data_IF_366661303223
#
_entry.id   IF_366661303223
#
_cell.length_a   1.000
_cell.length_b   1.000
_cell.length_c   1.000
_cell.angle_alpha   90.00
_cell.angle_beta   90.00
_cell.angle_gamma   90.00
#
_symmetry.space_group_name_H-M   'P 1'
#
loop_
_entity.id
_entity.type
_entity.pdbx_description
1 polymer ?
#
# COMPACT_ATOMS: atom_id res chain seq x y z
N UNK A 1 5.61 -8.99 -7.18
CA UNK A 1 6.95 -9.79 -7.76
C UNK A 1 7.25 -11.42 -7.50
N UNK A 2 5.99 -11.98 -7.96
CA UNK A 2 5.99 -13.14 -8.52
C UNK A 2 6.82 -13.96 -8.88
N UNK A 3 7.18 -15.63 -8.85
CA UNK A 3 7.64 -16.51 -9.22
C UNK A 3 6.52 -17.39 -10.22
N UNK A 4 5.30 -16.99 -9.84
CA UNK A 4 4.22 -17.75 -10.41
C UNK A 4 3.01 -17.68 -11.05
N UNK A 5 3.20 -16.99 -11.99
CA UNK A 5 2.28 -16.14 -12.59
C UNK A 5 2.04 -17.13 -13.55
N UNK A 6 0.56 -17.44 -13.60
CA UNK A 6 0.21 -18.46 -15.01
C UNK A 6 0.71 -17.51 -16.02
N UNK A 7 1.05 -18.85 -16.71
CA UNK A 7 1.58 -18.56 -18.05
C UNK A 7 0.22 -18.11 -18.88
N UNK A 8 -1.09 -18.07 -18.95
CA UNK A 8 -1.96 -17.62 -19.39
C UNK A 8 -2.05 -16.71 -19.12
N UNK A 9 -2.07 -16.06 -18.17
CA UNK A 9 -2.15 -14.65 -17.49
C UNK A 9 -1.21 -13.62 -18.21
N UNK A 10 0.10 -14.01 -18.94
CA UNK A 10 1.16 -13.53 -19.06
C UNK A 10 1.73 -14.09 -20.39
N UNK A 11 0.83 -14.86 -21.59
CA UNK A 11 1.36 -15.21 -22.66
C UNK A 11 1.37 -14.42 -23.84
N UNK A 12 1.38 -12.63 -23.61
CA UNK A 12 2.38 -11.88 -24.51
C UNK A 12 3.82 -11.39 -23.74
N UNK A 13 4.33 -12.02 -22.70
CA UNK A 13 5.82 -11.80 -22.34
C UNK A 13 6.00 -13.38 -22.54
N UNK A 14 8.01 -13.36 -22.68
CA UNK A 14 8.71 -14.26 -23.04
C UNK A 14 9.01 -15.07 -21.92
N UNK A 15 8.87 -16.29 -21.82
CA UNK A 15 9.33 -17.56 -20.21
C UNK A 15 10.47 -16.78 -19.80
N UNK A 16 11.71 -16.33 -20.40
CA UNK A 16 12.53 -16.14 -19.92
C UNK A 16 12.42 -14.58 -19.38
N UNK A 17 12.07 -13.98 -19.61
CA UNK A 17 11.31 -12.65 -19.37
C UNK A 17 10.60 -12.61 -18.14
N UNK A 18 10.01 -13.81 -17.51
CA UNK A 18 9.14 -13.87 -16.32
C UNK A 18 10.08 -14.93 -15.62
N UNK A 19 10.97 -15.45 -15.72
CA UNK A 19 11.93 -16.08 -14.63
C UNK A 19 12.69 -15.24 -13.70
N UNK A 20 12.29 -15.72 -12.26
CA UNK A 20 12.80 -14.81 -11.36
C UNK A 20 14.45 -14.79 -11.71
N UNK A 21 14.83 -15.15 -11.87
CA UNK A 21 16.36 -15.33 -12.14
C UNK A 21 16.77 -14.13 -13.29
N UNK A 22 15.59 -14.06 -14.19
CA UNK A 22 16.46 -12.68 -15.04
C UNK A 22 15.25 -11.28 -14.43
N UNK A 23 13.96 -11.57 -14.00
CA UNK A 23 13.79 -10.12 -13.30
C UNK A 23 13.92 -9.68 -12.08
N UNK A 24 15.07 -10.42 -11.04
CA UNK A 24 15.53 -10.00 -10.05
C UNK A 24 16.36 -9.00 -9.58
N UNK A 25 17.80 -9.23 -10.83
CA UNK A 25 18.36 -8.03 -11.06
C UNK A 25 17.94 -6.91 -11.38
N UNK A 26 16.63 -7.04 -12.15
CA UNK A 26 16.32 -5.44 -12.99
C UNK A 26 15.10 -5.07 -12.11
N UNK A 27 14.61 -6.20 -11.17
CA UNK A 27 13.91 -5.01 -10.03
C UNK A 27 14.85 -4.46 -9.13
N UNK A 28 15.95 -5.69 -8.31
CA UNK A 28 16.48 -4.75 -7.73
C UNK A 28 16.95 -2.74 -8.18
N UNK A 29 17.62 -3.63 -9.32
CA UNK A 29 18.69 -2.17 -9.61
C UNK A 29 17.27 -0.88 -9.73
N UNK A 30 16.57 -1.32 -10.37
CA UNK A 30 15.45 -0.64 -10.64
C UNK A 30 15.08 0.22 -9.00
N UNK A 31 14.82 -0.54 -8.11
CA UNK A 31 15.04 -0.22 -6.59
C UNK A 31 15.70 0.31 -5.85
N UNK A 32 17.15 0.23 -6.15
CA UNK A 32 18.27 0.92 -6.14
C UNK A 32 18.96 2.21 -6.53
N UNK A 33 18.10 2.38 -8.18
CA UNK A 33 18.17 3.69 -8.56
C UNK A 33 17.72 5.00 -7.86
N UNK A 34 16.06 4.67 -7.45
CA UNK A 34 15.52 5.88 -6.91
C UNK A 34 16.43 6.16 -5.49
N UNK A 35 16.91 5.35 -4.62
CA UNK A 35 17.57 5.71 -3.53
C UNK A 35 16.93 6.30 -2.30
N UNK A 36 15.45 5.54 -2.58
CA UNK A 36 14.72 6.30 -1.61
C UNK A 36 14.92 5.63 -0.31
N UNK A 37 14.54 6.52 0.70
CA UNK A 37 14.85 6.09 2.30
C UNK A 37 14.00 5.48 2.68
N UNK A 38 12.50 5.23 2.95
CA UNK A 38 11.52 4.17 2.79
C UNK A 38 10.95 3.59 2.11
N UNK A 39 11.39 2.32 1.51
CA UNK A 39 10.49 1.45 0.74
C UNK A 39 9.64 0.43 0.73
N UNK A 40 8.58 0.49 0.42
CA UNK A 40 7.40 -0.58 0.45
C UNK A 40 7.52 -1.25 -0.60
N UNK A 41 7.37 -2.73 -0.33
CA UNK A 41 7.25 -3.39 -1.23
C UNK A 41 6.13 -4.82 -0.79
N UNK A 42 4.72 -4.65 -2.56
CA UNK A 42 4.09 -5.72 -2.15
C UNK A 42 4.18 -6.51 -3.03
N UNK A 43 3.54 -8.21 -2.79
CA UNK A 43 3.70 -9.63 -3.51
C UNK A 43 5.06 -10.16 -3.58
N UNK A 44 6.04 -10.18 -2.15
CA UNK A 44 7.30 -10.45 -2.19
C UNK A 44 7.13 -11.50 -1.71
N UNK A 45 7.48 -12.46 -2.13
CA UNK A 45 7.40 -14.12 -2.05
C UNK A 45 8.47 -14.42 -0.92
N UNK A 46 8.59 -15.41 0.35
CA UNK A 46 9.12 -15.55 1.52
C UNK A 46 10.63 -16.22 0.82
N UNK A 47 10.94 -17.02 -0.26
CA UNK A 47 11.98 -17.58 -0.78
C UNK A 47 12.88 -16.16 -1.34
N UNK A 48 11.95 -15.21 -1.98
CA UNK A 48 12.36 -14.05 -2.63
C UNK A 48 13.23 -13.20 -2.01
N UNK A 49 12.57 -13.10 -0.67
CA UNK A 49 12.71 -12.38 0.38
C UNK A 49 14.03 -12.81 1.13
N UNK A 50 13.99 -13.45 1.48
CA UNK A 50 15.25 -13.90 2.47
C UNK A 50 16.36 -14.26 1.87
N UNK A 51 16.23 -14.74 0.43
CA UNK A 51 17.45 -15.20 -0.05
C UNK A 51 18.04 -14.36 -1.51
N UNK A 52 17.21 -12.80 -1.27
CA UNK A 52 17.77 -12.23 -2.15
C UNK A 52 17.28 -10.54 -1.83
N UNK A 53 16.35 -9.97 -1.45
CA UNK A 53 15.68 -8.85 -1.17
C UNK A 53 16.46 -8.21 0.36
N UNK A 54 16.73 -9.26 1.11
CA UNK A 54 17.14 -9.05 2.12
C UNK A 54 18.12 -8.75 2.11
N UNK A 55 19.39 -9.71 1.96
CA UNK A 55 20.76 -9.85 2.16
C UNK A 55 21.24 -7.98 0.90
N UNK A 56 20.60 -7.81 0.18
CA UNK A 56 21.30 -7.09 -0.82
C UNK A 56 20.71 -5.70 -0.18
N UNK A 57 19.45 -5.63 0.37
CA UNK A 57 19.01 -4.67 0.86
C UNK A 57 19.63 -4.18 1.90
N UNK A 58 19.89 -4.99 2.68
CA UNK A 58 21.01 -4.68 4.09
C UNK A 58 22.45 -4.68 3.84
N UNK A 59 22.78 -4.86 2.65
CA UNK A 59 24.61 -4.56 2.28
C UNK A 59 24.29 -3.01 1.98
N UNK A 60 23.28 -2.23 1.60
CA UNK A 60 22.78 -1.18 1.23
C UNK A 60 22.61 -0.20 2.42
N UNK A 61 22.39 -0.58 3.76
CA UNK A 61 22.44 0.45 5.04
C UNK A 61 20.83 0.25 4.90
N UNK A 62 20.26 -1.21 4.14
CA UNK A 62 18.67 -0.71 4.78
C UNK A 62 18.22 -1.31 6.04
N UNK A 63 17.53 -1.66 7.18
CA UNK A 63 16.83 -1.97 8.18
C UNK A 63 16.06 -2.80 7.31
N UNK A 64 15.33 -4.07 7.44
CA UNK A 64 14.52 -4.82 6.67
C UNK A 64 13.05 -5.51 7.68
N UNK A 65 11.91 -5.56 6.84
CA UNK A 65 11.01 -6.03 7.81
C UNK A 65 10.40 -6.96 6.87
N UNK A 66 9.33 -7.73 6.87
CA UNK A 66 8.61 -8.72 6.16
C UNK A 66 7.25 -9.30 6.59
N UNK A 67 6.17 -9.37 6.35
CA UNK A 67 5.33 -10.56 7.03
C UNK A 67 4.12 -10.94 5.59
N UNK A 68 4.64 -11.82 5.80
CA UNK A 68 3.80 -12.96 4.64
C UNK A 68 2.29 -13.47 5.25
N UNK A 69 1.57 -13.56 4.26
CA UNK A 69 -0.32 -13.83 4.16
C UNK A 69 0.36 -15.53 4.97
N UNK A 70 -1.06 -15.73 4.81
CA UNK A 70 -0.75 -17.15 5.53
C UNK A 70 -1.48 -18.21 4.86
N UNK A 71 -2.07 -18.30 3.90
CA UNK A 71 -1.88 -19.27 2.35
C UNK A 71 -0.77 -18.87 1.49
N UNK A 72 -0.09 -19.96 1.49
CA UNK A 72 0.64 -20.44 0.12
C UNK A 72 0.72 -21.19 -0.75
N UNK A 73 1.50 -20.87 -1.77
CA UNK A 73 1.51 -21.87 -2.57
C UNK A 73 2.27 -22.82 -2.70
N UNK A 74 1.81 -24.25 -2.79
CA UNK A 74 2.76 -25.73 -2.69
C UNK A 74 3.58 -25.59 -3.90
N UNK A 75 5.02 -25.95 -4.01
CA UNK A 75 6.19 -25.99 -5.37
C UNK A 75 7.22 -26.92 -4.14
N UNK A 76 7.76 -27.73 -5.51
CA UNK A 76 8.92 -28.92 -5.40
C UNK A 76 9.58 -28.30 -4.30
N UNK A 77 9.44 -27.22 -4.09
CA UNK A 77 10.61 -26.43 -2.72
C UNK A 77 10.42 -26.15 -1.58
N UNK A 78 8.72 -27.06 -1.39
CA UNK A 78 7.66 -26.52 -0.43
C UNK A 78 6.69 -25.26 -0.45
N UNK A 79 6.26 -24.86 1.02
CA UNK A 79 4.95 -23.93 0.52
C UNK A 79 5.81 -22.39 0.48
N UNK A 80 5.71 -21.65 -0.54
CA UNK A 80 5.87 -20.68 -0.62
C UNK A 80 4.65 -19.24 -0.45
N UNK A 81 5.48 -18.38 0.26
CA UNK A 81 4.17 -17.47 1.30
C UNK A 81 4.48 -16.11 0.35
N UNK A 82 3.46 -15.02 -0.34
CA UNK A 82 3.66 -13.65 -0.45
C UNK A 82 3.17 -13.05 0.31
N UNK A 83 3.74 -11.50 0.75
CA UNK A 83 3.73 -10.78 1.76
C UNK A 83 4.03 -9.39 1.19
N UNK A 84 4.02 -8.88 1.97
CA UNK A 84 4.72 -7.31 2.04
C UNK A 84 5.83 -7.00 2.64
N UNK A 85 6.78 -6.34 2.18
CA UNK A 85 8.65 -5.69 2.63
C UNK A 85 8.12 -4.69 3.06
N UNK A 86 8.77 -4.01 4.12
CA UNK A 86 9.17 -2.51 4.25
C UNK A 86 10.81 -2.17 4.68
N UNK A 87 11.11 -1.57 3.83
CA UNK A 87 12.89 -1.38 4.12
C UNK A 87 12.91 0.00 4.93
N UNK A 88 13.89 0.20 5.28
CA UNK A 88 14.17 2.08 5.85
C UNK A 88 15.92 2.07 6.00
N UNK A 89 16.57 3.18 5.90
CA UNK A 89 17.88 3.44 5.90
C UNK A 89 18.16 3.54 7.35
N UNK A 90 18.80 2.27 7.83
CA UNK A 90 19.14 2.77 9.47
C UNK A 90 20.45 3.11 9.80
N UNK A 91 20.79 4.39 9.63
CA UNK A 91 21.51 5.53 9.51
C UNK A 91 20.42 6.98 9.61
N UNK A 92 19.05 6.40 9.17
CA UNK A 92 18.64 7.76 8.80
C UNK A 92 17.22 7.74 9.77
N UNK A 93 16.89 6.24 10.79
CA UNK A 93 15.58 5.61 11.46
C UNK A 93 16.33 4.82 12.24
N UNK A 94 15.58 4.89 13.26
CA UNK A 94 15.33 3.75 14.46
C UNK A 94 14.02 3.52 14.30
N UNK A 95 13.54 2.26 14.05
CA UNK A 95 12.26 1.48 14.76
C UNK A 95 12.34 1.52 16.19
N UNK A 96 10.74 2.14 16.56
CA UNK A 96 10.04 2.36 17.80
C UNK A 96 9.02 1.71 18.02
N UNK A 97 8.43 1.19 17.09
CA UNK A 97 7.26 0.37 17.41
C UNK A 97 6.82 -0.24 16.07
N UNK A 98 6.56 -1.63 16.37
CA UNK A 98 6.23 -2.14 14.72
C UNK A 98 4.58 -3.00 14.78
N UNK A 99 3.53 -3.02 14.32
CA UNK A 99 2.55 -3.39 14.30
C UNK A 99 2.35 -4.54 13.30
N UNK A 100 2.14 -6.11 13.07
CA UNK A 100 2.45 -6.98 12.46
C UNK A 100 0.28 -7.06 12.10
N UNK A 101 -0.22 -6.50 11.13
CA UNK A 101 -1.40 -7.31 10.60
C UNK A 101 -1.60 -8.59 9.86
N UNK A 102 -1.80 -9.61 11.30
CA UNK A 102 -1.83 -10.91 10.23
C UNK A 102 -2.78 -11.05 9.61
N UNK A 103 -4.02 -10.21 9.39
CA UNK A 103 -4.93 -10.28 9.01
C UNK A 103 -5.96 -9.27 9.12
N UNK A 104 -6.60 -8.19 7.64
CA UNK A 104 -6.86 -7.24 7.62
C UNK A 104 -8.32 -7.83 8.32
N UNK A 105 -9.36 -6.86 8.65
CA UNK A 105 -10.86 -7.39 9.28
C UNK A 105 -10.38 -8.78 10.62
N UNK A 106 -9.60 -9.08 11.21
CA UNK A 106 -9.38 -10.14 11.79
C UNK A 106 -10.27 -9.66 13.21
N UNK A 107 -10.84 -8.26 13.18
CA UNK A 107 -11.64 -8.39 14.54
C UNK A 107 -13.10 -7.65 14.50
N UNK A 108 -13.11 -7.74 13.24
CA UNK A 108 -14.26 -6.64 12.20
C UNK A 108 -15.09 -7.57 11.74
N UNK A 109 -14.52 -8.54 10.55
CA UNK A 109 -15.28 -9.91 10.04
C UNK A 109 -16.39 -10.24 10.46
N UNK A 110 -15.99 -10.96 11.74
CA UNK A 110 -16.97 -11.52 12.34
C UNK A 110 -18.35 -11.06 13.23
N UNK A 111 -18.42 -9.65 13.60
CA UNK A 111 -19.11 -8.40 13.63
C UNK A 111 -19.95 -8.03 12.74
N UNK A 112 -19.46 -7.99 11.34
CA UNK A 112 -20.01 -7.97 10.80
C UNK A 112 -20.82 -9.13 9.88
N UNK A 113 -19.78 -10.11 9.58
CA UNK A 113 -21.65 -10.70 9.05
C UNK A 113 -22.70 -11.28 10.71
N UNK A 114 -21.92 -11.08 11.76
CA UNK A 114 -23.15 -11.47 12.73
C UNK A 114 -24.28 -10.96 12.54
N UNK A 115 -24.10 -8.83 11.99
CA UNK A 115 -24.88 -8.49 11.70
C UNK A 115 -26.28 -8.93 10.97
N UNK A 116 -25.65 -9.45 9.94
CA UNK A 116 -26.19 -10.10 8.32
C UNK A 116 -27.72 -11.27 8.81
N UNK A 117 -28.22 -11.54 7.87
CA UNK A 117 -29.55 -12.49 8.14
C UNK A 117 -28.72 -13.88 8.10
N UNK A 118 -29.55 -14.57 8.39
CA UNK A 118 -29.04 -16.08 8.69
C UNK A 118 -28.52 -16.68 7.46
N UNK A 119 -29.75 -16.27 6.53
CA UNK A 119 -29.14 -16.83 4.81
C UNK A 119 -27.85 -16.52 4.52
N UNK A 120 -27.46 -15.24 4.77
CA UNK A 120 -26.32 -14.36 4.07
C UNK A 120 -25.12 -14.63 5.13
N UNK A 121 -25.13 -15.24 6.46
CA UNK A 121 -23.60 -15.27 7.34
C UNK A 121 -22.37 -15.97 6.57
N UNK A 122 -22.72 -17.25 5.86
CA UNK A 122 -22.69 -18.00 5.21
C UNK A 122 -21.54 -17.52 3.77
N UNK A 123 -22.15 -17.17 3.08
CA UNK A 123 -21.11 -16.11 2.08
C UNK A 123 -20.58 -14.87 2.55
N UNK A 124 -20.80 -14.51 3.49
CA UNK A 124 -20.15 -12.65 4.28
C UNK A 124 -18.90 -13.31 4.66
N UNK A 125 -18.74 -14.96 5.46
CA UNK A 125 -17.70 -15.50 6.13
C UNK A 125 -16.64 -15.75 4.84
N UNK A 126 -17.04 -16.13 3.62
CA UNK A 126 -16.15 -16.80 2.42
C UNK A 126 -15.47 -15.41 2.12
N UNK A 127 -16.44 -14.44 2.14
CA UNK A 127 -16.53 -12.87 1.11
C UNK A 127 -15.46 -12.22 2.37
N UNK A 128 -15.53 -11.64 3.25
CA UNK A 128 -14.91 -10.93 4.17
C UNK A 128 -13.43 -11.69 4.66
N UNK A 129 -13.53 -13.31 5.00
CA UNK A 129 -12.30 -13.60 5.81
C UNK A 129 -11.10 -13.60 4.41
N UNK A 130 -10.29 -13.24 4.71
CA UNK A 130 -9.02 -12.94 3.38
C UNK A 130 -7.86 -12.65 4.50
N UNK A 131 -6.88 -13.28 3.83
CA UNK A 131 -5.34 -13.57 4.60
C UNK A 131 -4.84 -12.13 4.50
N UNK A 132 -5.10 -10.99 3.82
CA UNK A 132 -4.26 -9.88 3.47
C UNK A 132 -3.77 -9.21 4.69
N UNK A 133 -2.51 -9.14 4.92
CA UNK A 133 -1.88 -8.34 5.46
C UNK A 133 -1.69 -7.09 5.59
N UNK A 134 -1.02 -6.45 6.80
CA UNK A 134 -0.18 -4.91 6.43
C UNK A 134 0.59 -5.16 7.68
N UNK A 135 1.84 -4.36 7.16
CA UNK A 135 2.88 -3.77 7.85
C UNK A 135 2.75 -1.96 8.55
N UNK A 136 2.95 -1.93 9.74
CA UNK A 136 2.97 -0.96 10.29
C UNK A 136 4.19 -0.37 11.17
N UNK A 137 4.71 0.57 10.77
CA UNK A 137 5.88 0.67 11.47
C UNK A 137 5.89 2.38 11.80
N UNK A 138 6.63 2.80 13.44
CA UNK A 138 6.82 4.32 13.73
C UNK A 138 8.28 4.30 13.92
N UNK A 139 9.09 5.24 12.76
CA UNK A 139 10.50 5.12 12.75
C UNK A 139 10.07 6.76 13.53
N UNK A 140 11.45 6.83 13.75
CA UNK A 140 12.63 8.14 14.29
C UNK A 140 13.80 8.37 13.90
N UNK A 141 13.20 9.38 13.26
CA UNK A 141 14.46 9.57 12.16
C UNK A 141 16.09 10.06 13.56
N UNK A 142 16.79 9.73 12.83
CA UNK A 142 18.29 9.76 13.95
C UNK A 142 18.69 11.38 13.84
N UNK A 143 18.73 12.53 14.52
CA UNK A 143 19.55 13.46 14.40
C UNK A 143 20.92 13.43 14.67
N UNK A 144 21.53 13.63 13.33
CA UNK A 144 23.22 14.04 13.18
C UNK A 144 23.22 15.31 14.06
N UNK A 145 22.90 15.79 15.62
CA UNK A 145 23.57 17.17 15.93
C UNK A 145 22.21 18.20 15.96
N UNK A 146 22.71 18.75 17.03
CA UNK A 146 21.58 20.22 17.55
C UNK A 146 19.98 20.15 17.32
N UNK A 147 19.26 19.66 18.25
CA UNK A 147 18.15 20.28 18.38
C UNK A 147 17.87 19.40 19.96
N UNK A 148 18.32 20.11 21.13
CA UNK A 148 18.26 20.03 22.69
C UNK A 148 16.57 20.39 23.07
N UNK A 149 15.39 19.79 22.18
CA UNK A 149 14.20 20.11 22.26
C UNK A 149 13.66 19.25 22.91
N UNK A 150 14.11 18.11 22.37
CA UNK A 150 13.49 16.79 23.22
C UNK A 150 12.70 16.33 22.05
N UNK A 151 12.05 16.82 20.96
CA UNK A 151 11.28 16.23 19.94
C UNK A 151 11.91 15.37 19.20
N UNK A 152 11.63 14.09 19.44
CA UNK A 152 12.22 13.29 18.17
C UNK A 152 11.47 13.06 17.21
N UNK A 153 11.54 13.40 15.84
CA UNK A 153 10.67 13.88 14.98
C UNK A 153 10.34 12.52 14.25
N UNK A 154 9.25 11.58 14.05
CA UNK A 154 8.91 10.80 14.03
C UNK A 154 7.75 10.64 12.65
N UNK A 155 7.57 9.36 12.13
CA UNK A 155 6.66 8.80 11.04
C UNK A 155 6.38 7.77 10.94
N UNK A 156 4.39 7.71 10.92
CA UNK A 156 4.14 6.09 11.12
C UNK A 156 4.00 5.83 9.57
N UNK A 157 4.54 4.77 9.08
CA UNK A 157 4.34 4.17 7.45
C UNK A 157 3.89 2.44 7.91
N UNK A 158 2.54 2.45 7.16
CA UNK A 158 1.87 1.44 6.55
C UNK A 158 1.94 1.10 5.08
N UNK A 159 2.46 -0.38 4.88
CA UNK A 159 2.42 -1.08 3.91
C UNK A 159 1.45 -2.22 3.71
N UNK A 160 0.84 -1.98 2.88
CA UNK A 160 -0.50 -3.23 2.61
C UNK A 160 -0.80 -3.50 1.29
N UNK A 161 -1.16 -4.53 0.98
CA UNK A 161 -1.78 -5.28 -0.33
C UNK A 161 -3.28 -5.74 -0.01
N UNK A 162 -4.40 -4.57 -0.60
CA UNK A 162 -5.75 -5.38 -0.33
C UNK A 162 -5.75 -5.93 -1.16
N UNK A 163 -7.15 -6.29 -0.78
CA UNK A 163 -8.19 -8.01 -1.91
C UNK A 163 -7.90 -7.89 -3.41
N UNK A 164 -7.52 -8.70 -4.29
CA UNK A 164 -7.54 -8.42 -5.68
C UNK A 164 -8.61 -8.33 -6.19
N UNK A 165 -9.58 -9.09 -5.82
CA UNK A 165 -10.92 -9.64 -6.66
C UNK A 165 -11.81 -8.33 -7.24
N UNK A 166 -11.62 -7.97 -8.41
CA UNK A 166 -12.34 -7.02 -8.90
C UNK A 166 -14.29 -6.91 -8.36
N UNK A 167 -14.56 -8.47 -8.28
CA UNK A 167 -16.50 -8.56 -7.64
C UNK A 167 -16.41 -7.82 -6.74
N UNK A 168 -15.09 -7.79 -5.85
CA UNK A 168 -15.71 -7.60 -4.29
C UNK A 168 -15.07 -6.36 -3.71
N UNK A 169 -16.21 -5.20 -4.58
CA UNK A 169 -15.42 -3.99 -3.96
C UNK A 169 -15.71 -3.49 -2.58
N UNK A 170 -16.55 -4.35 -1.80
CA UNK A 170 -17.32 -4.47 -0.39
C UNK A 170 -16.39 -4.60 0.28
N UNK A 171 -15.51 -5.91 -0.26
CA UNK A 171 -14.20 -6.51 1.04
C UNK A 171 -13.12 -5.71 0.83
N UNK A 172 -12.91 -5.13 -0.55
CA UNK A 172 -11.89 -3.83 0.08
C UNK A 172 -11.64 -2.48 0.48
N UNK A 173 -13.40 -2.24 0.68
CA UNK A 173 -13.54 -0.61 1.22
C UNK A 173 -13.33 -1.51 2.95
N UNK A 174 -14.55 -2.23 3.29
CA UNK A 174 -13.84 -2.83 4.45
C UNK A 174 -12.54 -2.69 5.06
N UNK A 175 -11.69 -3.49 4.26
CA UNK A 175 -10.14 -3.92 4.67
C UNK A 175 -9.16 -2.22 4.84
N UNK A 176 -10.02 -1.32 3.86
CA UNK A 176 -9.22 -0.07 3.93
C UNK A 176 -9.76 0.66 4.92
N UNK A 177 -10.64 0.35 5.27
CA UNK A 177 -11.63 1.37 6.46
C UNK A 177 -10.98 0.66 8.09
N UNK A 178 -10.76 -0.84 8.10
CA UNK A 178 -10.26 -1.33 9.16
C UNK A 178 -8.72 -1.02 9.56
N UNK A 179 -7.91 -0.59 8.26
CA UNK A 179 -6.78 -0.10 8.17
C UNK A 179 -6.59 1.17 8.66
N UNK A 180 -7.60 2.27 7.87
CA UNK A 180 -7.35 3.21 8.42
C UNK A 180 -7.96 3.94 9.85
N UNK A 181 -8.94 3.72 10.30
CA UNK A 181 -9.34 2.79 11.75
C UNK A 181 -8.43 2.98 12.52
N UNK A 182 -7.75 1.83 12.29
CA UNK A 182 -6.61 1.41 13.01
C UNK A 182 -5.34 2.41 13.48
N UNK A 183 -5.38 3.10 11.81
CA UNK A 183 -4.30 3.87 11.77
C UNK A 183 -4.04 5.71 12.76
N UNK A 184 -5.76 5.91 12.23
CA UNK A 184 -6.37 6.42 13.41
C UNK A 184 -5.23 6.66 14.87
N UNK A 185 -5.85 5.61 15.43
CA UNK A 185 -5.72 5.40 16.80
C UNK A 185 -4.26 5.20 17.06
N UNK A 186 -3.53 4.64 16.23
CA UNK A 186 -1.97 4.91 16.44
C UNK A 186 -1.30 6.55 16.36
N UNK A 187 -1.64 7.42 15.25
CA UNK A 187 -1.67 8.79 14.85
C UNK A 187 -2.50 10.09 15.64
N UNK A 188 -3.20 9.59 16.13
CA UNK A 188 -3.47 10.66 17.74
C UNK A 188 -2.24 11.18 18.29
N UNK A 189 -0.84 10.60 18.30
CA UNK A 189 0.16 10.98 18.92
C UNK A 189 0.60 12.35 17.88
N UNK A 190 -0.20 13.20 17.30
CA UNK A 190 0.61 13.71 15.86
C UNK A 190 1.88 13.19 15.29
N UNK A 191 1.89 12.32 14.95
CA UNK A 191 2.68 11.65 13.75
C UNK A 191 2.09 11.71 12.74
N UNK A 192 3.12 11.94 11.36
CA UNK A 192 2.59 12.00 10.20
C UNK A 192 2.80 10.61 9.66
N UNK A 193 1.85 10.06 9.01
CA UNK A 193 1.58 9.14 8.61
C UNK A 193 1.88 9.03 6.62
N UNK A 194 2.36 7.92 6.69
CA UNK A 194 2.72 7.40 5.22
C UNK A 194 1.83 6.48 4.81
N UNK A 195 1.15 6.02 4.17
CA UNK A 195 0.42 4.42 3.75
C UNK A 195 1.02 4.31 2.10
N UNK A 196 1.80 3.24 2.24
CA UNK A 196 2.08 2.40 0.62
C UNK A 196 1.01 1.73 0.25
N UNK A 197 0.27 1.38 -0.64
CA UNK A 197 -0.65 0.65 -0.69
C UNK A 197 -1.18 -0.19 -1.90
N UNK A 198 -1.15 -1.09 -2.14
CA UNK A 198 -1.71 -1.70 -3.50
C UNK A 198 -3.31 -1.73 -3.11
N UNK A 199 -4.22 -0.57 -3.34
CA UNK A 199 -5.49 -0.96 -2.77
C UNK A 199 -6.41 -2.20 -3.96
N UNK A 200 -5.76 -2.44 -5.28
CA UNK A 200 -6.44 -2.85 -6.09
C UNK A 200 -7.67 -2.37 -6.71
N UNK A 201 -7.68 -0.89 -6.52
CA UNK A 201 -8.88 -0.16 -6.40
C UNK A 201 -8.60 1.38 -7.51
N UNK A 202 -9.70 1.41 -8.22
CA UNK A 202 -9.29 2.77 -9.01
C UNK A 202 -9.17 4.14 -8.48
N UNK A 203 -8.38 5.33 -9.21
CA UNK A 203 -9.38 6.44 -8.30
C UNK A 203 -10.57 6.79 -8.77
N UNK A 204 -11.56 6.97 -7.54
CA UNK A 204 -12.79 7.67 -7.65
C UNK A 204 -13.72 6.24 -7.48
N UNK A 205 -13.02 5.00 -6.88
CA UNK A 205 -13.55 3.96 -6.35
C UNK A 205 -14.11 4.74 -4.73
N UNK A 206 -15.16 3.81 -4.06
CA UNK A 206 -15.27 3.70 -2.51
C UNK A 206 -14.15 4.00 -1.92
N UNK A 207 -12.64 3.10 -1.80
CA UNK A 207 -12.07 2.42 -1.16
C UNK A 207 -11.47 3.75 -1.17
N UNK A 208 -10.79 4.91 -2.66
CA UNK A 208 -9.94 5.48 -2.37
C UNK A 208 -10.37 6.81 -2.00
N UNK A 209 -11.94 7.04 -2.28
CA UNK A 209 -12.66 7.98 -2.00
C UNK A 209 -12.69 8.64 -0.40
N UNK A 210 -12.66 7.25 0.12
CA UNK A 210 -12.96 6.88 1.83
C UNK A 210 -11.95 7.46 2.34
N UNK A 211 -10.32 7.12 1.99
CA UNK A 211 -9.19 7.64 2.11
C UNK A 211 -8.78 8.94 1.75
N UNK A 212 -9.15 9.26 0.54
CA UNK A 212 -8.72 11.17 0.35
C UNK A 212 -9.91 12.00 0.75
N UNK A 213 -11.06 11.62 1.13
CA UNK A 213 -11.91 12.14 1.07
C UNK A 213 -12.32 12.55 2.98
N UNK A 214 -11.84 11.25 3.76
CA UNK A 214 -12.61 11.12 4.65
C UNK A 214 -13.46 10.34 4.95
N UNK A 215 -14.33 9.87 3.86
CA UNK A 215 -15.53 9.53 4.41
C UNK A 215 -16.78 9.17 3.49
N UNK A 216 -17.19 8.25 3.15
CA UNK A 216 -18.06 7.55 1.83
C UNK A 216 -19.54 7.83 2.55
N UNK A 217 -20.39 8.13 1.74
CA UNK A 217 -21.71 8.18 2.54
C UNK A 217 -22.55 6.46 2.20
N UNK A 218 -22.76 5.66 2.76
CA UNK A 218 -23.15 4.71 3.00
C UNK A 218 -24.48 4.94 2.30
N UNK A 219 -25.54 5.75 2.55
CA UNK A 219 -26.67 6.07 1.90
C UNK A 219 -26.65 5.62 0.05
N UNK A 220 -25.86 5.79 -0.29
CA UNK A 220 -25.08 5.86 -1.83
C UNK A 220 -24.55 4.40 -2.21
N UNK A 221 -24.68 3.82 -1.64
CA UNK A 221 -24.05 2.51 -1.61
C UNK A 221 -25.04 1.66 -2.75
N UNK A 222 -24.69 0.78 -3.70
CA UNK A 222 -25.86 0.31 -4.44
C UNK A 222 -25.19 -1.31 -4.05
N UNK A 223 -26.27 -2.20 -4.99
CA UNK A 223 -26.09 -4.21 -5.18
C UNK A 223 -24.31 -4.26 -5.60
N UNK A 224 -23.54 -3.41 -6.57
CA UNK A 224 -22.56 -3.71 -7.35
C UNK A 224 -21.67 -3.32 -6.11
N UNK A 225 -21.70 -2.54 -5.75
CA UNK A 225 -20.71 -1.88 -4.32
C UNK A 225 -20.47 -2.67 -3.04
N UNK A 226 -21.86 -2.71 -2.73
CA UNK A 226 -22.35 -3.54 -1.85
C UNK A 226 -23.25 -4.41 -1.58
N UNK A 227 -22.95 -5.92 -1.76
CA UNK A 227 -23.87 -6.51 -2.69
C UNK A 227 -24.20 -6.97 -1.15
N UNK A 228 -23.99 -7.06 -0.09
CA UNK A 228 -24.52 -7.85 1.54
C UNK A 228 -24.96 -7.00 2.08
N UNK A 229 -24.84 -5.17 2.13
CA UNK A 229 -25.55 -4.23 2.35
C UNK A 229 -24.54 -4.00 3.89
N UNK A 230 -23.29 -3.88 3.46
CA UNK A 230 -22.50 -4.15 4.69
C UNK A 230 -22.12 -2.40 5.41
N UNK A 231 -22.55 -1.82 4.37
CA UNK A 231 -21.83 -0.57 4.38
C UNK A 231 -22.48 0.33 5.98
N UNK A 232 -23.72 -0.08 6.44
CA UNK A 232 -24.52 0.28 7.17
C UNK A 232 -23.68 -0.34 8.55
N UNK A 233 -22.93 -1.00 8.49
CA UNK A 233 -22.66 -1.40 9.93
C UNK A 233 -20.98 -1.35 9.91
N UNK A 234 -20.40 -0.25 8.84
CA UNK A 234 -19.61 0.14 8.97
C UNK A 234 -19.26 1.75 9.57
N UNK A 235 -18.33 2.48 10.47
CA UNK A 235 -17.78 3.64 10.99
C UNK A 235 -17.40 4.20 9.21
N UNK A 236 -18.15 4.82 7.89
CA UNK A 236 -17.23 5.18 6.87
C UNK A 236 -17.04 6.47 6.73
N UNK A 237 -16.07 7.31 8.03
CA UNK A 237 -15.31 8.46 8.33
C UNK A 237 -14.53 8.04 9.10
N UNK A 238 -13.56 9.19 8.83
CA UNK A 238 -12.22 9.23 9.66
C UNK A 238 -11.83 10.73 9.45
N UNK A 239 -11.19 11.32 10.30
CA UNK A 239 -10.31 12.87 10.95
C UNK A 239 -9.29 12.59 9.98
N UNK A 240 -8.07 11.73 8.96
CA UNK A 240 -7.06 12.12 8.73
C UNK A 240 -7.26 12.74 7.37
N UNK A 241 -6.47 13.87 7.48
CA UNK A 241 -6.38 14.81 6.56
C UNK A 241 -5.65 13.85 4.89
N UNK A 242 -5.29 13.45 4.37
CA UNK A 242 -4.79 12.21 3.71
C UNK A 242 -5.14 12.43 2.04
N UNK A 243 -3.36 13.01 1.81
CA UNK A 243 -3.73 12.95 0.17
C UNK A 243 -2.64 12.40 -0.61
N UNK A 244 -2.95 12.33 -1.72
CA UNK A 244 -2.36 10.60 -2.77
C UNK A 244 -0.88 11.55 -2.80
N UNK A 245 0.01 11.51 -2.99
CA UNK A 245 1.78 11.77 -3.29
C UNK A 245 1.48 12.10 -4.54
N UNK A 246 0.86 11.23 -5.80
CA UNK A 246 0.81 11.43 -7.24
C UNK A 246 -0.20 12.65 -7.78
N UNK A 247 -1.22 12.93 -6.93
CA UNK A 247 -2.24 13.88 -7.46
C UNK A 247 -1.35 15.36 -6.59
N UNK A 248 -0.81 15.47 -5.19
CA UNK A 248 -0.40 16.25 -5.02
C UNK A 248 0.62 16.92 -5.97
N UNK A 249 1.73 16.36 -6.57
CA UNK A 249 2.68 16.58 -7.21
C UNK A 249 2.15 16.99 -8.58
N UNK A 250 1.16 16.50 -9.24
CA UNK A 250 0.46 17.35 -10.00
C UNK A 250 0.33 18.81 -10.00
N UNK A 251 -0.10 19.30 -8.56
CA UNK A 251 -0.23 20.61 -8.77
C UNK A 251 0.99 21.47 -7.85
N UNK A 252 2.34 20.52 -7.87
CA UNK A 252 3.11 21.59 -7.74
C UNK A 252 3.95 22.43 -8.61
N UNK A 253 4.14 23.17 -8.89
CA UNK A 253 5.17 24.11 -9.57
C UNK A 253 6.50 23.27 -10.36
N UNK A 254 6.51 23.63 -11.22
CA UNK A 254 7.82 22.98 -12.44
C UNK A 254 7.74 21.41 -12.48
N UNK A 255 6.44 20.89 -13.01
CA UNK A 255 5.95 19.40 -13.82
C UNK A 255 6.66 19.67 -14.73
N UNK A 256 7.63 18.96 -15.48
CA UNK A 256 8.25 18.78 -17.05
C UNK A 256 7.03 18.50 -17.61
N UNK A 257 6.59 19.16 -19.15
CA UNK A 257 5.24 18.94 -20.13
C UNK A 257 5.21 17.48 -19.97
N UNK A 258 6.27 16.34 -20.24
CA UNK A 258 6.39 15.09 -20.67
C UNK A 258 5.15 14.15 -19.04
N UNK A 259 5.31 14.63 -17.73
CA UNK A 259 4.98 14.18 -16.52
C UNK A 259 3.19 14.49 -16.75
N UNK A 260 2.87 15.53 -17.17
CA UNK A 260 1.88 15.77 -17.23
C UNK A 260 0.72 15.18 -17.99
N UNK A 261 1.44 14.90 -19.21
CA UNK A 261 0.74 13.53 -20.38
C UNK A 261 0.54 12.48 -19.87
N UNK A 262 1.30 12.17 -18.84
CA UNK A 262 0.98 10.46 -17.42
C UNK A 262 0.21 10.83 -16.32
N UNK A 263 -0.57 11.50 -16.39
CA UNK A 263 -1.16 11.62 -15.26
C UNK A 263 -2.87 11.84 -15.92
N UNK A 264 -3.74 10.95 -15.61
CA UNK A 264 -5.18 11.94 -15.58
C UNK A 264 -6.17 13.21 -15.14
N UNK A 265 -5.96 13.92 -16.08
CA UNK A 265 -6.67 15.60 -15.45
C UNK A 265 -7.58 15.38 -14.99
N UNK A 266 -8.43 14.67 -14.35
CA UNK A 266 -9.44 14.85 -13.75
C UNK A 266 -9.25 14.31 -12.01
N UNK A 267 -8.41 13.47 -11.70
CA UNK A 267 -7.92 12.66 -10.51
C UNK A 267 -6.58 13.31 -10.30
N UNK A 268 -6.12 13.79 -11.49
CA UNK A 268 -4.23 13.91 -11.27
C UNK A 268 -3.51 13.05 -10.39
N UNK A 269 -4.29 11.57 -10.56
CA UNK A 269 -3.51 10.59 -10.49
C UNK A 269 -2.92 9.76 -11.81
N UNK A 270 -1.67 8.84 -11.67
CA UNK A 270 -1.08 8.51 -13.30
C UNK A 270 -2.32 8.13 -13.50
N UNK A 271 -2.26 8.10 -15.21
CA UNK A 271 -3.22 6.89 -15.95
C UNK A 271 -3.05 5.41 -15.61
N UNK A 272 -2.02 4.95 -15.26
CA UNK A 272 -1.61 3.62 -14.87
C UNK A 272 -0.56 3.67 -13.82
N UNK A 273 -0.63 2.29 -13.12
CA UNK A 273 0.51 1.80 -11.90
C UNK A 273 0.76 0.29 -12.17
N UNK A 274 -0.49 -0.32 -12.42
CA UNK A 274 -0.50 -1.38 -13.08
C UNK A 274 -1.14 -1.53 -14.59
N UNK A 275 -0.48 -2.20 -15.46
CA UNK A 275 -0.51 -2.41 -16.73
C UNK A 275 -0.19 -4.20 -17.20
N UNK A 276 -1.22 -4.40 -17.98
CA UNK A 276 -1.41 -5.81 -18.65
C UNK A 276 -2.43 -5.24 -19.85
N UNK A 277 -1.99 -6.14 -20.67
CA UNK A 277 -3.12 -5.69 -22.37
C UNK A 277 -4.58 -5.99 -22.45
N UNK A 278 -5.07 -6.86 -21.01
CA UNK A 278 -6.56 -6.66 -20.83
C UNK A 278 -6.51 -5.32 -19.60
N UNK A 279 -5.93 -5.01 -19.08
CA UNK A 279 -6.39 -3.67 -17.94
C UNK A 279 -5.12 -2.74 -17.76
N UNK A 280 -5.20 -1.37 -17.71
CA UNK A 280 -4.52 -0.61 -17.46
C UNK A 280 -5.06 0.15 -16.54
N UNK A 281 -4.48 0.71 -15.23
CA UNK A 281 -5.28 1.69 -14.55
C UNK A 281 -4.18 1.88 -13.10
N UNK A 282 -4.80 2.58 -12.34
CA UNK A 282 -3.62 3.10 -11.06
C UNK A 282 -4.49 2.38 -9.88
N UNK A 283 -3.84 1.31 -9.37
CA UNK A 283 -4.13 0.93 -8.06
C UNK A 283 -3.48 0.69 -7.15
N UNK A 284 -1.77 1.64 -7.02
CA UNK A 284 -0.86 1.68 -6.31
C UNK A 284 -0.74 3.37 -5.78
N UNK A 285 -0.62 3.02 -4.46
CA UNK A 285 -0.67 4.71 -3.91
C UNK A 285 0.10 4.53 -2.65
N UNK A 286 0.65 5.98 -2.86
CA UNK A 286 1.35 6.21 -1.18
C UNK A 286 0.55 7.67 -1.26
N UNK A 287 -0.09 7.49 0.01
CA UNK A 287 -1.03 8.76 0.69
C UNK A 287 -0.19 9.07 2.01
N UNK A 288 -0.32 10.45 2.10
CA UNK A 288 0.47 11.00 3.40
C UNK A 288 -0.61 11.95 3.82
N UNK A 289 -0.45 11.86 5.44
CA UNK A 289 -1.14 12.46 6.28
C UNK A 289 -0.35 14.30 6.44
N UNK A 290 -1.20 15.43 5.67
CA UNK A 290 -0.62 16.54 5.41
C UNK A 290 -0.97 17.16 7.45
N UNK A 291 0.60 17.52 8.03
CA UNK A 291 0.16 17.79 9.48
C UNK A 291 0.91 19.21 9.52
N UNK A 292 0.09 20.25 9.08
CA UNK A 292 0.36 21.60 9.35
C UNK A 292 0.96 22.00 7.81
N UNK A 293 0.66 23.09 7.60
CA UNK A 293 1.25 23.58 6.07
C UNK A 293 2.79 23.44 5.53
N UNK A 294 3.69 23.74 7.12
CA UNK A 294 4.82 23.18 6.68
C UNK A 294 5.92 22.09 6.25
N UNK A 295 5.54 21.36 6.52
CA UNK A 295 6.07 19.91 6.28
C UNK A 295 5.57 19.75 5.13
N UNK A 296 4.37 20.10 4.26
CA UNK A 296 4.16 19.55 2.77
C UNK A 296 5.47 19.90 2.05
N UNK A 297 6.17 20.75 2.36
CA UNK A 297 7.61 21.15 1.64
C UNK A 297 8.26 20.00 1.13
N UNK A 298 8.70 19.55 2.58
CA UNK A 298 9.96 18.66 2.72
C UNK A 298 9.17 17.38 2.12
N UNK A 299 8.30 16.71 2.40
CA UNK A 299 7.28 15.71 1.55
C UNK A 299 7.54 15.72 -0.02
N UNK A 300 6.71 17.20 -0.32
CA UNK A 300 6.45 17.48 -1.72
C UNK A 300 8.04 17.25 -2.74
N UNK A 301 9.30 17.92 -1.61
CA UNK A 301 10.57 17.86 -2.48
C UNK A 301 11.42 16.29 -2.44
N UNK A 302 10.85 15.66 -1.14
CA UNK A 302 11.35 14.39 -1.51
C UNK A 302 10.43 13.15 -2.47
N UNK A 303 9.34 13.59 -2.63
CA UNK A 303 8.41 12.40 -3.49
C UNK A 303 8.70 13.15 -4.98
N UNK A 304 8.79 14.60 -5.33
CA UNK A 304 8.81 15.15 -6.45
C UNK A 304 10.62 14.18 -7.02
N UNK A 305 11.61 14.00 -5.68
CA UNK A 305 12.70 13.66 -6.28
C UNK A 305 12.53 11.89 -6.05
N UNK A 306 11.42 11.65 -5.57
CA UNK A 306 11.52 9.80 -5.57
C UNK A 306 10.33 9.66 -6.98
N UNK A 307 9.53 10.80 -7.18
CA UNK A 307 8.66 9.94 -8.27
C UNK A 307 9.37 10.59 -10.26
N UNK A 308 10.09 11.65 -9.99
CA UNK A 308 11.23 12.17 -11.34
C UNK A 308 11.74 11.15 -11.68
N UNK A 309 12.28 9.92 -10.33
CA UNK A 309 12.55 9.02 -11.09
C UNK A 309 11.90 7.96 -11.62
N UNK A 310 10.88 8.00 -11.26
CA UNK A 310 9.68 6.72 -11.21
C UNK A 310 8.80 6.73 -12.83
N UNK A 311 9.20 7.97 -13.67
CA UNK A 311 7.92 8.54 -14.86
C UNK A 311 9.25 8.81 -16.04
N UNK A 312 10.55 8.66 -15.29
CA UNK A 312 11.67 8.44 -16.41
C UNK A 312 12.06 7.60 -17.07
N UNK A 313 10.75 6.28 -17.77
CA UNK A 313 10.69 5.59 -18.89
C UNK A 313 9.18 5.45 -19.29
#
# INVERSE_FOLDING_TARGET
MYASISAEMQSYCPTWALAWDYRRKNLLSEIIRYNADIICLQEVQSDHFENFFKPELTKLGYSVMFKAKKKGVYTEKGEIFEGCATFYRRLLFKEVIRYEVKKLLANTALPLVDALGYGQKTEACIRLIKDNVAIVVVLEAIENGCSDDGFHTRICVANTRIHANPMHPDVKLCQVADLVHGLEKIVESQVPLLICADLNSLPESDPHKFVVRGGIDSLRSTKETDPLGLYKYLKLKHPLALVSAYASLCNANGIEEQHSKKMDPNTFEPLFTHHTPRFSGTLDYSFYSVINKFLARDVEEYEVHCMKRTTAR
#
